data_IF_908953438843
#
_entry.id   IF_908953438843
#
_cell.length_a   1.000
_cell.length_b   1.000
_cell.length_c   1.000
_cell.angle_alpha   90.00
_cell.angle_beta   90.00
_cell.angle_gamma   90.00
#
_symmetry.space_group_name_H-M   'P 1'
#
loop_
_entity.id
_entity.type
_entity.pdbx_description
1 polymer ?
#
# COMPACT_ATOMS: atom_id res chain seq x y z
N UNK A 1 15.49 33.82 1.46
CA UNK A 1 13.48 33.78 1.10
C UNK A 1 13.08 32.29 -0.31
N UNK A 2 13.92 32.46 -1.04
CA UNK A 2 14.22 31.63 -2.31
C UNK A 2 14.23 30.02 -2.59
N UNK A 3 15.37 30.15 -1.40
CA UNK A 3 16.16 28.71 -0.49
C UNK A 3 14.93 27.08 -0.40
N UNK A 4 13.94 28.08 -0.12
CA UNK A 4 12.54 27.05 0.81
C UNK A 4 12.18 26.52 -0.75
N UNK A 5 11.96 26.80 -2.14
CA UNK A 5 11.63 26.30 -3.48
C UNK A 5 12.28 25.50 -4.02
N UNK A 6 13.40 25.56 -3.15
CA UNK A 6 14.43 24.56 -4.23
C UNK A 6 14.38 23.39 -3.13
N UNK A 7 14.05 23.25 -2.01
CA UNK A 7 13.81 21.97 -1.29
C UNK A 7 12.48 20.97 -1.42
N UNK A 8 11.75 21.18 -2.30
CA UNK A 8 10.29 21.09 -2.91
C UNK A 8 10.31 19.23 -3.37
N UNK A 9 11.66 18.94 -2.96
CA UNK A 9 11.61 17.47 -3.61
C UNK A 9 11.66 16.88 -2.60
N UNK A 10 10.88 16.09 -1.90
CA UNK A 10 11.86 14.94 -0.73
C UNK A 10 11.36 15.80 0.47
N UNK A 11 11.62 16.87 0.99
CA UNK A 11 11.93 17.49 2.19
C UNK A 11 10.72 17.95 2.78
N UNK A 12 10.10 18.40 1.84
CA UNK A 12 8.68 19.36 2.77
C UNK A 12 7.95 17.79 2.78
N UNK A 13 7.61 17.03 1.62
CA UNK A 13 6.76 15.70 1.61
C UNK A 13 7.30 15.24 3.42
N UNK A 14 8.50 15.32 3.66
CA UNK A 14 8.52 14.57 4.79
C UNK A 14 8.40 15.35 6.28
N UNK A 15 8.74 16.52 6.39
CA UNK A 15 7.79 17.31 7.02
C UNK A 15 6.14 17.36 7.62
N UNK A 16 5.36 17.08 6.30
CA UNK A 16 4.41 17.01 6.10
C UNK A 16 4.12 15.59 7.07
N UNK A 17 4.63 14.57 6.20
CA UNK A 17 4.32 12.62 7.02
C UNK A 17 4.72 12.82 8.24
N UNK A 18 5.73 13.82 9.05
CA UNK A 18 5.93 13.61 10.37
C UNK A 18 4.44 14.50 11.24
N UNK A 19 4.25 15.17 10.59
CA UNK A 19 3.41 16.42 10.74
C UNK A 19 1.92 14.85 11.05
N UNK A 20 2.00 14.75 9.93
CA UNK A 20 0.73 13.44 9.95
C UNK A 20 1.07 11.85 10.72
N UNK A 21 2.34 11.98 11.19
CA UNK A 21 2.20 10.78 11.77
C UNK A 21 2.17 11.23 13.10
N UNK A 22 2.52 12.41 13.80
CA UNK A 22 1.95 12.99 15.18
C UNK A 22 0.66 12.84 14.82
N UNK A 23 -0.49 13.40 14.42
CA UNK A 23 -1.65 13.40 14.50
C UNK A 23 -2.56 11.95 14.24
N UNK A 24 -1.99 11.15 13.34
CA UNK A 24 -2.63 9.99 12.97
C UNK A 24 -1.71 8.45 13.42
N UNK A 25 -0.34 8.91 14.21
CA UNK A 25 0.14 8.15 14.74
C UNK A 25 0.97 7.55 13.36
N UNK A 26 2.73 6.32 13.83
CA UNK A 26 3.28 5.89 12.99
C UNK A 26 2.59 3.97 12.92
N UNK A 27 1.79 4.30 13.72
CA UNK A 27 1.17 2.27 13.53
C UNK A 27 0.23 2.23 12.65
N UNK A 28 -0.89 3.61 12.84
CA UNK A 28 -1.49 4.02 11.57
C UNK A 28 -1.32 4.11 10.11
N UNK A 29 -0.67 4.46 9.85
CA UNK A 29 0.10 4.75 8.05
C UNK A 29 0.21 3.14 7.54
N UNK A 30 1.08 1.88 8.65
CA UNK A 30 1.21 0.78 7.79
C UNK A 30 -0.29 -0.10 7.86
N UNK A 31 -1.22 -0.27 8.74
CA UNK A 31 -2.18 -0.46 9.16
C UNK A 31 -3.18 0.40 7.31
N UNK A 32 -3.35 1.45 7.54
CA UNK A 32 -4.19 1.81 6.28
C UNK A 32 -3.66 1.29 4.92
N UNK A 33 -2.17 1.63 4.65
CA UNK A 33 -1.65 1.05 3.52
C UNK A 33 -1.30 -0.18 2.92
N UNK A 34 -1.76 -1.02 3.97
CA UNK A 34 -2.00 -2.73 3.99
C UNK A 34 -3.99 -2.88 3.66
N UNK A 35 -4.39 -2.24 4.16
CA UNK A 35 -5.79 -2.15 3.40
C UNK A 35 -6.28 -1.60 2.25
N UNK A 36 -5.25 -0.68 2.01
CA UNK A 36 -5.49 0.07 0.82
C UNK A 36 -4.62 -0.61 -0.29
N UNK A 37 -3.48 -1.23 -0.11
CA UNK A 37 -2.57 -2.42 -0.82
C UNK A 37 -3.44 -3.43 -1.42
N UNK A 38 -4.07 -4.03 -0.50
CA UNK A 38 -4.74 -5.21 -0.69
C UNK A 38 -6.03 -4.93 -1.86
N UNK A 39 -6.94 -4.17 -1.57
CA UNK A 39 -7.89 -3.47 -2.47
C UNK A 39 -7.25 -2.97 -3.81
N UNK A 40 -5.95 -2.40 -3.81
CA UNK A 40 -5.77 -2.11 -5.22
C UNK A 40 -5.01 -2.88 -5.82
N UNK A 41 -4.94 -4.29 -5.09
CA UNK A 41 -4.02 -5.62 -5.82
C UNK A 41 -5.05 -6.39 -6.31
N UNK A 42 -6.24 -6.60 -6.00
CA UNK A 42 -7.39 -6.78 -6.21
C UNK A 42 -7.90 -5.83 -7.18
N UNK A 43 -8.22 -4.86 -7.39
CA UNK A 43 -8.15 -3.60 -8.11
C UNK A 43 -7.54 -3.89 -9.74
N UNK A 44 -6.06 -4.08 -9.50
CA UNK A 44 -5.32 -4.46 -10.55
C UNK A 44 -5.78 -5.35 -10.96
N UNK A 45 -5.56 -6.54 -10.20
CA UNK A 45 -6.30 -8.24 -11.04
C UNK A 45 -7.01 -8.29 -11.77
N UNK A 46 -8.42 -7.45 -11.62
CA UNK A 46 -9.75 -7.45 -11.77
C UNK A 46 -9.56 -6.29 -13.38
N UNK A 47 -8.69 -5.27 -13.16
CA UNK A 47 -8.45 -4.44 -14.60
C UNK A 47 -8.03 -5.32 -15.67
N UNK A 48 -6.99 -6.75 -15.32
CA UNK A 48 -5.87 -7.34 -16.19
C UNK A 48 -6.87 -8.49 -16.32
N UNK A 49 -8.05 -8.77 -16.04
CA UNK A 49 -8.36 -9.92 -16.35
C UNK A 49 -8.44 -11.98 -15.87
N UNK A 50 -7.19 -11.16 -14.42
CA UNK A 50 -6.78 -12.51 -14.31
C UNK A 50 -7.79 -12.93 -12.76
N UNK A 51 -8.21 -14.06 -12.91
CA UNK A 51 -9.26 -14.37 -12.04
C UNK A 51 -8.66 -14.64 -11.04
N UNK A 52 -9.43 -13.82 -9.73
CA UNK A 52 -9.26 -13.95 -8.32
C UNK A 52 -8.45 -15.04 -8.15
N UNK A 53 -7.00 -15.18 -7.97
CA UNK A 53 -6.18 -16.38 -7.62
C UNK A 53 -6.97 -17.17 -6.36
N UNK A 54 -7.99 -18.18 -6.73
CA UNK A 54 -8.70 -18.70 -5.47
C UNK A 54 -7.00 -19.76 -5.26
N UNK A 55 -7.04 -19.80 -3.32
CA UNK A 55 -5.91 -20.68 -3.36
C UNK A 55 -6.36 -22.17 -3.61
N UNK A 56 -5.73 -22.38 -4.81
CA UNK A 56 -5.79 -23.84 -5.49
C UNK A 56 -5.14 -24.49 -4.07
N UNK A 57 -5.66 -25.14 -3.32
CA UNK A 57 -5.23 -25.74 -2.61
C UNK A 57 -4.49 -27.43 -3.46
N UNK A 58 -3.31 -27.65 -3.37
CA UNK A 58 -2.93 -28.86 -4.07
C UNK A 58 -2.74 -30.57 -3.03
N UNK A 59 -3.53 -30.60 -2.43
CA UNK A 59 -4.23 -31.37 -1.53
C UNK A 59 -5.78 -32.17 -1.66
N UNK A 60 -5.81 -33.06 -3.12
CA UNK A 60 -6.76 -34.03 -3.38
C UNK A 60 -5.90 -34.72 -4.71
N UNK A 61 -5.21 -35.50 -4.45
CA UNK A 61 -4.75 -36.29 -5.52
C UNK A 61 -4.17 -37.79 -4.74
N UNK A 62 -3.83 -38.26 -4.03
CA UNK A 62 -3.44 -39.63 -3.72
C UNK A 62 -4.21 -40.17 -3.02
N UNK A 63 -5.54 -40.65 -3.57
CA UNK A 63 -6.41 -41.73 -2.84
C UNK A 63 -5.66 -42.90 -4.40
N UNK A 64 -5.69 -44.02 -4.15
CA UNK A 64 -5.53 -45.41 -5.41
C UNK A 64 -6.05 -45.35 -6.45
#
# INVERSE_FOLDING_TARGET
MLAFFSRLGLQEVLVILIVALLVFGPKKLPEIGKSLGHSFNEFKRSMNGEPAKTPENPSSGNEE
#
